data_IF_354398452775
#
_entry.id   IF_354398452775
#
_cell.length_a   1.000
_cell.length_b   1.000
_cell.length_c   1.000
_cell.angle_alpha   90.00
_cell.angle_beta   90.00
_cell.angle_gamma   90.00
#
_symmetry.space_group_name_H-M   'P 1'
#
loop_
_entity.id
_entity.type
_entity.pdbx_description
1 polymer ?
#
# COMPACT_ATOMS: atom_id res chain seq x y z
N UNK A 1 -20.80 -11.93 -39.63
CA UNK A 1 -20.69 -11.73 -38.50
C UNK A 1 -20.75 -11.95 -37.19
N UNK A 2 -19.81 -12.09 -36.24
CA UNK A 2 -20.01 -13.05 -35.17
C UNK A 2 -20.37 -11.95 -33.87
N UNK A 3 -21.51 -11.95 -33.22
CA UNK A 3 -22.38 -10.95 -32.27
C UNK A 3 -21.75 -11.86 -30.91
N UNK A 4 -21.14 -12.57 -31.17
CA UNK A 4 -20.96 -13.10 -29.35
C UNK A 4 -20.04 -12.59 -28.75
N UNK A 5 -19.76 -11.44 -27.62
CA UNK A 5 -19.26 -11.68 -26.83
C UNK A 5 -17.99 -12.49 -26.13
N UNK A 6 -17.36 -12.25 -26.31
CA UNK A 6 -15.98 -12.79 -25.60
C UNK A 6 -16.09 -13.75 -24.37
N UNK A 7 -16.65 -14.89 -24.51
CA UNK A 7 -16.44 -15.50 -22.96
C UNK A 7 -16.02 -15.45 -21.42
N UNK A 8 -14.86 -15.03 -21.91
CA UNK A 8 -13.61 -14.41 -21.23
C UNK A 8 -13.31 -12.94 -22.06
N UNK A 9 -13.55 -12.13 -20.17
CA UNK A 9 -12.58 -11.02 -20.92
C UNK A 9 -11.15 -10.70 -19.82
N UNK A 10 -9.99 -10.84 -20.44
CA UNK A 10 -8.76 -10.35 -19.81
C UNK A 10 -8.48 -9.94 -18.81
N UNK A 11 -9.44 -8.72 -19.63
CA UNK A 11 -9.51 -7.40 -18.26
C UNK A 11 -10.49 -7.71 -17.03
N UNK A 12 -11.93 -7.98 -17.39
CA UNK A 12 -12.30 -8.68 -15.81
C UNK A 12 -11.86 -9.33 -15.17
N UNK A 13 -11.03 -10.30 -15.86
CA UNK A 13 -10.78 -11.48 -14.99
C UNK A 13 -9.48 -10.98 -14.43
N UNK A 14 -8.75 -9.99 -14.96
CA UNK A 14 -7.12 -9.29 -14.26
C UNK A 14 -8.25 -8.82 -13.14
N UNK A 15 -9.24 -7.62 -12.84
CA UNK A 15 -9.72 -6.87 -11.94
C UNK A 15 -10.31 -8.13 -11.02
N UNK A 16 -11.12 -8.84 -11.56
CA UNK A 16 -11.50 -10.33 -10.52
C UNK A 16 -10.40 -10.70 -9.72
N UNK A 17 -9.00 -11.27 -9.69
CA UNK A 17 -7.68 -11.66 -9.81
C UNK A 17 -7.20 -10.47 -8.78
N UNK A 18 -7.07 -9.55 -9.11
CA UNK A 18 -6.83 -8.71 -8.76
C UNK A 18 -7.21 -8.08 -7.14
N UNK A 19 -8.27 -8.21 -6.97
CA UNK A 19 -9.15 -8.08 -5.67
C UNK A 19 -9.41 -9.28 -4.39
N UNK A 20 -9.25 -10.18 -5.69
CA UNK A 20 -9.08 -11.37 -4.63
C UNK A 20 -7.29 -11.39 -3.81
N UNK A 21 -6.38 -11.29 -4.61
CA UNK A 21 -5.17 -10.61 -4.10
C UNK A 21 -5.09 -9.56 -3.22
N UNK A 22 -5.90 -8.81 -3.28
CA UNK A 22 -5.94 -7.49 -2.44
C UNK A 22 -6.73 -8.23 -1.27
N UNK A 23 -7.55 -8.39 -1.30
CA UNK A 23 -8.35 -9.72 -0.27
C UNK A 23 -7.74 -10.18 0.46
N UNK A 24 -6.27 -10.76 0.17
CA UNK A 24 -5.79 -11.62 0.85
C UNK A 24 -4.64 -10.80 1.66
N UNK A 25 -3.76 -9.49 1.28
CA UNK A 25 -2.98 -8.73 1.59
C UNK A 25 -3.51 -7.92 2.59
N UNK A 26 -5.12 -7.41 2.41
CA UNK A 26 -5.96 -6.93 3.52
C UNK A 26 -6.14 -8.50 4.77
N UNK A 27 -6.14 -9.54 4.53
CA UNK A 27 -6.41 -10.54 5.98
C UNK A 27 -4.61 -10.56 6.39
N UNK A 28 -4.10 -10.63 6.02
CA UNK A 28 -2.72 -11.08 6.38
C UNK A 28 -2.20 -9.84 7.42
N UNK A 29 -2.86 -8.44 6.88
CA UNK A 29 -2.49 -7.50 7.79
C UNK A 29 -3.15 -7.23 8.79
N UNK A 30 -4.68 -7.40 8.61
CA UNK A 30 -5.55 -7.64 9.67
C UNK A 30 -5.06 -7.37 11.53
N UNK A 31 -4.34 -8.59 11.69
CA UNK A 31 -3.74 -8.43 13.64
C UNK A 31 -2.97 -7.55 13.35
N UNK A 32 -2.33 -6.62 12.84
CA UNK A 32 -1.47 -5.78 12.69
C UNK A 32 -2.09 -4.54 13.01
N UNK A 33 -3.72 -4.46 12.57
CA UNK A 33 -4.43 -3.47 13.02
C UNK A 33 -3.97 -1.95 11.73
N UNK A 34 -3.49 -2.60 10.60
CA UNK A 34 -3.25 -1.59 9.43
C UNK A 34 -3.88 -2.21 8.28
N UNK A 35 -4.12 -1.67 7.23
CA UNK A 35 -5.17 -1.38 6.33
C UNK A 35 -4.12 -1.77 5.17
N UNK A 36 -4.65 -2.13 3.71
CA UNK A 36 -3.76 -1.99 2.40
C UNK A 36 -3.09 -0.90 2.16
N UNK A 37 -4.12 0.31 2.36
CA UNK A 37 -3.51 1.79 2.43
C UNK A 37 -2.77 2.36 3.03
N UNK A 38 -2.70 1.99 4.37
CA UNK A 38 -1.63 2.30 6.16
C UNK A 38 -0.56 1.60 5.38
N UNK A 39 -0.55 0.72 5.29
CA UNK A 39 0.73 -0.56 4.71
C UNK A 39 1.26 0.29 3.48
N UNK A 40 0.78 0.63 2.68
CA UNK A 40 1.56 1.81 1.14
C UNK A 40 2.25 2.95 1.38
N UNK A 41 1.16 3.85 2.52
CA UNK A 41 2.04 5.46 3.38
C UNK A 41 3.11 4.88 3.89
N UNK A 42 2.88 3.92 5.28
CA UNK A 42 4.17 3.48 5.57
C UNK A 42 5.30 2.81 5.31
N UNK A 43 5.29 2.54 3.88
CA UNK A 43 6.27 2.04 3.08
C UNK A 43 6.84 3.37 2.73
N UNK A 44 5.99 4.12 1.99
CA UNK A 44 6.54 5.61 1.13
C UNK A 44 7.55 6.27 2.39
N UNK A 45 6.74 6.32 3.56
CA UNK A 45 7.39 7.15 4.93
C UNK A 45 8.44 6.86 4.95
N UNK A 46 8.76 5.19 5.20
CA UNK A 46 9.97 5.03 5.79
C UNK A 46 11.02 4.94 4.94
N UNK A 47 10.89 5.04 3.61
CA UNK A 47 11.64 5.19 2.55
C UNK A 47 12.13 6.26 2.23
N UNK A 48 11.39 7.39 2.61
CA UNK A 48 11.87 8.37 2.35
C UNK A 48 11.40 9.53 3.58
N UNK A 49 12.20 9.26 4.73
CA UNK A 49 11.68 10.48 5.98
C UNK A 49 11.48 11.90 5.11
N UNK A 50 11.20 12.79 6.04
CA UNK A 50 10.54 14.40 5.45
C UNK A 50 9.61 13.91 3.71
N UNK A 51 9.15 13.23 3.55
CA UNK A 51 8.59 13.31 2.20
C UNK A 51 7.19 14.14 2.60
N UNK A 52 7.09 15.55 1.59
CA UNK A 52 6.01 15.54 1.32
C UNK A 52 4.77 15.26 1.40
N UNK A 53 3.29 15.98 1.77
CA UNK A 53 2.04 15.18 1.85
C UNK A 53 1.50 15.13 0.45
N UNK A 54 2.25 16.02 -0.49
CA UNK A 54 2.05 16.33 -2.01
C UNK A 54 2.63 15.01 -2.38
N UNK A 55 3.61 14.85 -2.59
CA UNK A 55 4.61 13.55 -3.14
C UNK A 55 3.96 12.41 -2.42
N UNK A 56 3.60 12.22 -1.18
CA UNK A 56 2.77 11.00 -0.53
C UNK A 56 1.40 10.71 -1.30
N UNK A 57 0.89 11.89 -1.66
CA UNK A 57 -0.51 11.58 -2.08
C UNK A 57 -0.40 11.29 -3.65
N UNK A 58 0.87 11.34 -3.80
CA UNK A 58 0.66 11.00 -5.77
C UNK A 58 1.28 9.80 -5.89
N UNK A 59 2.16 9.34 -4.87
CA UNK A 59 2.55 7.94 -4.79
C UNK A 59 1.82 7.20 -4.67
N UNK A 60 0.53 7.50 -3.81
CA UNK A 60 -0.22 6.81 -2.93
C UNK A 60 -1.12 6.73 -4.20
N UNK A 61 -1.74 7.49 -4.80
CA UNK A 61 -2.87 7.95 -5.92
C UNK A 61 -3.98 8.44 -4.96
N UNK A 62 -4.08 9.43 -4.12
CA UNK A 62 -4.72 9.81 -3.53
C UNK A 62 -4.53 11.73 -3.54
N UNK A 63 -5.42 11.95 -2.75
CA UNK A 63 -5.66 13.37 -2.93
C UNK A 63 -4.96 14.00 -1.68
N UNK A 64 -4.32 15.26 -1.65
CA UNK A 64 -3.79 15.53 -0.37
C UNK A 64 -4.01 15.37 0.76
N UNK A 65 -5.85 15.78 0.98
CA UNK A 65 -6.39 15.65 1.96
C UNK A 65 -6.60 14.34 2.44
N UNK A 66 -6.64 13.26 1.49
CA UNK A 66 -6.58 12.16 2.19
C UNK A 66 -5.48 11.47 2.89
N UNK A 67 -4.56 12.30 1.88
CA UNK A 67 -2.95 12.06 2.77
C UNK A 67 -3.10 12.67 4.50
N UNK A 68 -3.48 13.55 4.38
CA UNK A 68 -3.30 14.34 5.49
C UNK A 68 -4.27 13.53 6.52
N UNK A 69 -5.55 13.51 6.16
CA UNK A 69 -6.12 12.29 7.21
C UNK A 69 -5.47 11.35 7.57
N UNK A 70 -5.06 10.18 6.24
CA UNK A 70 -4.18 9.06 6.71
C UNK A 70 -3.47 9.20 7.38
N UNK A 71 -2.39 10.36 7.42
CA UNK A 71 -1.17 10.81 8.14
C UNK A 71 -1.22 10.99 9.62
N UNK A 72 -2.67 11.51 9.47
CA UNK A 72 -3.27 11.50 11.39
C UNK A 72 -3.75 10.48 12.14
N UNK A 73 -4.28 9.53 11.25
CA UNK A 73 -4.71 8.22 11.57
C UNK A 73 -3.34 7.59 12.42
N UNK A 74 -2.42 7.39 11.12
CA UNK A 74 -1.08 6.88 11.42
C UNK A 74 -0.38 7.20 12.75
N UNK A 75 -0.28 8.88 13.09
CA UNK A 75 0.22 9.52 14.27
C UNK A 75 -0.88 9.34 15.64
N UNK A 76 -1.89 8.85 15.66
CA UNK A 76 -2.25 8.54 16.76
C UNK A 76 -2.70 7.29 17.05
N UNK A 77 -2.56 6.57 15.86
CA UNK A 77 -1.98 4.99 16.41
C UNK A 77 -0.42 4.68 16.81
N UNK A 78 0.39 5.66 16.61
CA UNK A 78 1.65 5.46 17.07
C UNK A 78 2.62 5.10 15.96
N UNK A 79 2.02 4.93 15.10
CA UNK A 79 3.41 4.56 13.58
C UNK A 79 4.33 5.47 13.17
N UNK A 80 3.50 6.53 12.82
CA UNK A 80 4.47 7.90 12.73
C UNK A 80 4.31 8.92 13.14
N UNK A 81 5.38 9.60 13.43
CA UNK A 81 5.69 11.21 14.17
C UNK A 81 5.69 11.99 12.81
N UNK A 82 4.85 13.02 13.06
CA UNK A 82 5.04 13.93 12.53
C UNK A 82 5.92 15.18 13.05
N UNK A 83 6.75 16.23 12.79
CA UNK A 83 7.70 16.27 13.47
C UNK A 83 7.92 18.18 12.76
N UNK A 84 6.45 18.26 11.86
CA UNK A 84 6.65 19.29 10.78
C UNK A 84 6.10 20.47 11.94
N UNK A 85 7.21 21.74 11.80
CA UNK A 85 7.09 22.53 12.91
C UNK A 85 6.34 23.48 12.83
N UNK A 86 5.65 23.63 11.99
CA UNK A 86 4.04 24.40 11.50
C UNK A 86 3.26 24.56 10.70
N UNK A 87 2.30 24.82 9.97
CA UNK A 87 1.22 24.77 9.03
C UNK A 87 2.35 25.31 7.98
N UNK A 88 2.45 25.37 6.57
CA UNK A 88 3.13 25.62 5.59
C UNK A 88 4.91 25.45 5.54
N UNK A 89 5.24 24.86 6.70
CA UNK A 89 6.77 24.16 6.92
C UNK A 89 6.91 23.19 5.81
N UNK A 90 7.93 22.91 5.66
CA UNK A 90 8.52 21.51 5.38
C UNK A 90 7.82 20.22 6.11
N UNK A 91 7.34 19.22 5.88
CA UNK A 91 6.91 17.95 5.95
C UNK A 91 8.28 17.76 6.78
N UNK A 92 8.03 17.37 7.97
CA UNK A 92 8.60 16.34 8.54
C UNK A 92 8.24 15.27 9.51
N UNK A 93 8.11 14.19 7.98
CA UNK A 93 7.28 13.00 8.69
C UNK A 93 8.45 11.56 8.81
N UNK A 94 8.25 11.09 9.78
CA UNK A 94 8.95 10.01 9.96
C UNK A 94 8.19 8.32 10.86
N UNK A 95 8.43 7.68 10.48
CA UNK A 95 8.02 6.21 11.23
C UNK A 95 8.72 5.90 12.58
N UNK A 96 7.41 5.67 13.30
CA UNK A 96 8.29 5.64 14.60
C UNK A 96 8.67 4.06 14.77
N UNK A 97 10.13 3.68 15.74
CA UNK A 97 10.42 2.31 16.06
C UNK A 97 8.93 1.39 16.03
N UNK A 98 8.06 1.42 16.56
CA UNK A 98 6.56 0.92 16.36
C UNK A 98 6.09 0.76 14.84
N UNK A 99 6.53 1.73 14.38
CA UNK A 99 5.84 1.70 12.98
C UNK A 99 6.47 0.99 11.59
N UNK A 100 7.99 0.52 12.17
CA UNK A 100 9.18 0.34 11.77
C UNK A 100 8.62 -1.73 11.71
N UNK A 101 8.33 -1.41 13.38
CA UNK A 101 8.24 -3.25 13.13
C UNK A 101 7.02 -3.47 12.41
N UNK A 102 6.02 -2.72 12.52
CA UNK A 102 4.67 -3.27 12.16
C UNK A 102 4.95 -3.47 10.59
N UNK A 103 5.69 -2.14 9.84
CA UNK A 103 5.99 -2.60 8.60
C UNK A 103 6.99 -3.59 8.43
N UNK A 104 8.00 -4.12 9.33
CA UNK A 104 8.57 -5.02 8.82
C UNK A 104 8.34 -6.57 9.40
N UNK A 105 6.95 -6.60 9.81
CA UNK A 105 5.97 -7.64 10.16
C UNK A 105 5.44 -7.91 8.92
N UNK A 106 4.76 -6.72 8.55
CA UNK A 106 4.03 -6.68 7.33
C UNK A 106 4.84 -7.69 5.81
N UNK A 107 6.37 -6.94 5.90
CA UNK A 107 7.12 -7.23 4.40
C UNK A 107 6.90 -8.86 4.51
N UNK A 108 7.32 -8.97 5.64
CA UNK A 108 7.81 -10.68 5.78
C UNK A 108 6.56 -11.31 5.78
N UNK A 109 5.00 -10.73 5.76
CA UNK A 109 4.02 -11.67 5.34
C UNK A 109 3.83 -11.52 3.94
N UNK A 110 4.07 -10.49 3.20
CA UNK A 110 3.75 -10.04 1.81
C UNK A 110 4.91 -10.65 1.11
N UNK A 111 6.06 -11.43 1.67
CA UNK A 111 6.95 -11.80 0.71
C UNK A 111 6.50 -13.34 0.61
N UNK A 112 5.67 -13.90 1.43
CA UNK A 112 5.21 -15.40 1.34
C UNK A 112 4.12 -14.96 0.47
N UNK A 113 3.03 -14.30 0.38
CA UNK A 113 2.16 -13.64 -0.54
C UNK A 113 2.32 -13.31 -1.85
N UNK A 114 3.61 -12.86 -2.02
CA UNK A 114 4.51 -12.85 -3.43
C UNK A 114 4.88 -14.17 -3.96
N UNK A 115 5.59 -14.99 -3.31
CA UNK A 115 5.64 -16.51 -3.43
C UNK A 115 4.84 -17.49 -3.86
N UNK A 116 3.07 -17.13 -3.19
CA UNK A 116 2.46 -17.75 -3.33
C UNK A 116 1.61 -17.23 -4.72
N UNK A 117 1.89 -15.93 -5.14
CA UNK A 117 1.25 -15.37 -6.27
C UNK A 117 2.31 -15.70 -7.35
N UNK A 118 3.61 -16.07 -7.36
CA UNK A 118 4.60 -16.90 -8.11
C UNK A 118 4.34 -17.66 -8.97
N UNK A 119 3.64 -18.39 -7.70
CA UNK A 119 3.68 -20.12 -8.30
C UNK A 119 2.36 -20.06 -8.65
N UNK A 120 1.00 -19.70 -8.38
CA UNK A 120 -0.18 -19.87 -8.88
C UNK A 120 -0.35 -18.79 -10.69
N UNK A 121 0.36 -17.80 -10.56
CA UNK A 121 0.67 -16.96 -11.78
C UNK A 121 1.89 -16.77 -11.88
N UNK A 122 2.66 -17.51 -12.73
CA UNK A 122 4.06 -17.29 -12.81
C UNK A 122 4.09 -16.32 -14.35
N UNK A 123 3.46 -16.35 -15.21
CA UNK A 123 3.67 -15.75 -16.44
C UNK A 123 3.01 -14.17 -16.12
N UNK A 124 2.11 -14.31 -14.81
CA UNK A 124 1.05 -12.71 -14.19
C UNK A 124 2.85 -11.93 -13.86
N UNK A 125 3.59 -12.72 -12.98
CA UNK A 125 4.44 -12.39 -11.58
C UNK A 125 5.72 -11.62 -12.63
N UNK A 126 5.71 -12.83 -13.67
CA UNK A 126 7.00 -12.00 -14.78
C UNK A 126 6.92 -10.92 -15.18
N UNK A 127 5.41 -10.90 -15.99
CA UNK A 127 5.06 -9.50 -16.54
C UNK A 127 5.17 -8.17 -15.68
N UNK A 128 4.75 -8.38 -14.19
CA UNK A 128 4.84 -7.62 -13.54
C UNK A 128 6.50 -6.97 -12.68
N UNK A 129 7.11 -7.93 -13.09
CA UNK A 129 8.68 -7.88 -12.50
C UNK A 129 9.64 -7.00 -14.09
N UNK A 130 8.97 -5.58 -13.54
CA UNK A 130 9.60 -4.68 -14.88
C UNK A 130 11.08 -3.82 -13.99
#
# INVERSE_FOLDING_TARGET
MSQDAPRFSPVIALLAVSAMWEGQLAAILKDLGITTRKFGLLGHIYAEPGISFSELARRSHITVQSAHTAVRTLVDEGLVEDATAHAGAASDLHVTPKGAEVLQTARNRLFELDGALAQRLPNVAASLDG
#
